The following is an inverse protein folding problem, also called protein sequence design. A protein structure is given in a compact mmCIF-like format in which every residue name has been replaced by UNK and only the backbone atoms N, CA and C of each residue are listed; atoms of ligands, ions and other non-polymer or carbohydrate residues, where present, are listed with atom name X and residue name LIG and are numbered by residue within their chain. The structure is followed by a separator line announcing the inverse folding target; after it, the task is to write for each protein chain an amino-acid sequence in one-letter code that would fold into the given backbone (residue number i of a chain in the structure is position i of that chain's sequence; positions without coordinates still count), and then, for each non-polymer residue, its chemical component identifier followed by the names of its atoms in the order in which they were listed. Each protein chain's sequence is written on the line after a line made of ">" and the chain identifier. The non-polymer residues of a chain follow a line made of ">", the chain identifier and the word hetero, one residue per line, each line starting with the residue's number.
data_IF_596552228517
#
_entry.id   IF_596552228517
#
_cell.length_a   1.000
_cell.length_b   1.000
_cell.length_c   1.000
_cell.angle_alpha   90.00
_cell.angle_beta   90.00
_cell.angle_gamma   90.00
#
_symmetry.space_group_name_H-M   'P 1'
#
loop_
_entity.id
_entity.type
_entity.pdbx_description
1 polymer ?
#
# COMPACT_ATOMS: atom_id res chain seq x y z
N UNK A 1 5.36 -9.39 21.38
CA UNK A 1 5.02 -10.02 20.04
C UNK A 1 5.86 -9.75 19.20
N UNK A 2 6.67 -10.46 18.29
CA UNK A 2 7.60 -10.03 17.51
C UNK A 2 6.96 -9.70 15.59
N UNK A 3 7.36 -8.60 15.42
CA UNK A 3 6.85 -8.48 13.64
C UNK A 3 7.50 -8.71 13.29
N UNK A 4 6.74 -9.47 11.86
CA UNK A 4 7.45 -9.83 11.07
C UNK A 4 7.41 -8.76 9.89
N UNK A 5 8.62 -9.03 9.75
CA UNK A 5 9.88 -8.11 8.70
C UNK A 5 10.59 -8.98 8.05
N UNK A 6 10.17 -9.18 6.55
CA UNK A 6 10.29 -9.29 5.65
C UNK A 6 10.20 -8.85 4.14
N UNK A 7 10.47 -9.27 2.88
CA UNK A 7 10.07 -8.70 1.71
C UNK A 7 9.53 -9.52 0.39
N UNK A 8 9.00 -9.21 -0.51
CA UNK A 8 8.18 -9.80 -1.17
C UNK A 8 8.23 -9.14 -2.71
N UNK A 9 7.82 -9.65 -3.48
CA UNK A 9 7.86 -9.09 -4.99
C UNK A 9 6.35 -9.67 -5.10
N UNK A 10 5.61 -8.03 -5.39
CA UNK A 10 3.97 -8.46 -5.66
C UNK A 10 3.79 -8.19 -7.06
N UNK A 11 2.89 -7.93 -7.58
CA UNK A 11 2.56 -7.47 -8.45
C UNK A 11 1.40 -5.79 -8.46
N UNK A 12 1.09 -4.98 -8.82
CA UNK A 12 0.53 -3.86 -8.08
C UNK A 12 -0.86 -3.09 -9.37
N UNK A 13 -1.88 -3.28 -9.62
CA UNK A 13 -2.83 -2.49 -10.27
C UNK A 13 -3.72 -1.39 -10.16
N UNK A 14 -4.11 -0.65 -11.07
CA UNK A 14 -5.22 0.33 -10.62
C UNK A 14 -6.25 -0.36 -11.38
N UNK A 15 -7.01 -0.88 -10.44
CA UNK A 15 -8.75 -1.29 -10.31
C UNK A 15 -9.22 -1.00 -12.15
N UNK A 16 -8.91 0.44 -12.19
CA UNK A 16 -9.72 0.83 -13.47
C UNK A 16 -9.38 0.33 -15.32
N UNK A 17 -7.96 -0.24 -15.04
CA UNK A 17 -7.15 -0.68 -15.74
C UNK A 17 -6.63 -2.02 -16.24
N UNK A 18 -6.85 -2.92 -14.92
CA UNK A 18 -6.32 -4.32 -14.97
C UNK A 18 -7.09 -5.15 -15.89
N UNK A 19 -6.66 -6.58 -16.22
CA UNK A 19 -5.26 -6.66 -15.78
C UNK A 19 -4.49 -6.23 -16.44
N UNK A 20 -4.24 -5.27 -17.71
CA UNK A 20 -3.48 -4.69 -18.50
C UNK A 20 -2.11 -3.94 -18.51
N UNK A 21 -2.52 -3.45 -17.00
CA UNK A 21 -1.29 -2.85 -16.50
C UNK A 21 -0.73 -3.26 -15.42
N UNK A 22 -0.02 -4.09 -14.87
CA UNK A 22 0.85 -4.42 -13.50
C UNK A 22 2.17 -3.83 -13.48
N UNK A 23 2.58 -3.55 -12.21
CA UNK A 23 3.74 -2.67 -11.93
C UNK A 23 4.49 -3.99 -11.13
N UNK A 24 5.60 -4.44 -11.05
CA UNK A 24 5.94 -5.06 -10.20
C UNK A 24 6.29 -4.26 -9.16
N UNK A 25 6.63 -4.69 -8.00
CA UNK A 25 6.91 -3.86 -6.65
C UNK A 25 7.32 -4.68 -5.87
N UNK A 26 8.78 -3.78 -4.85
CA UNK A 26 8.80 -4.99 -3.82
C UNK A 26 8.53 -4.22 -2.40
N UNK A 27 8.06 -5.35 -2.10
CA UNK A 27 6.72 -4.70 -0.99
C UNK A 27 7.70 -5.21 0.66
N UNK A 28 7.62 -4.56 1.63
CA UNK A 28 8.04 -4.87 3.04
C UNK A 28 7.16 -5.25 3.74
N UNK A 29 7.09 -6.43 4.70
CA UNK A 29 6.19 -6.93 5.23
C UNK A 29 6.23 -6.73 6.85
N UNK A 30 5.36 -5.78 7.35
CA UNK A 30 5.60 -5.61 8.80
C UNK A 30 3.48 -5.30 8.99
N UNK A 31 3.67 -6.49 10.36
CA UNK A 31 2.85 -6.85 10.93
C UNK A 31 2.39 -5.75 12.00
N UNK A 32 3.12 -5.05 12.29
CA UNK A 32 2.88 -3.79 13.44
C UNK A 32 2.05 -2.50 12.47
N UNK A 33 1.92 -2.91 11.13
CA UNK A 33 1.75 -1.61 10.49
C UNK A 33 -0.04 -2.35 10.39
N UNK A 34 -1.26 -1.76 10.89
CA UNK A 34 -2.51 -2.23 11.09
C UNK A 34 -3.47 -1.88 9.18
N UNK A 35 -2.44 -1.00 8.32
CA UNK A 35 -2.94 -0.61 7.12
C UNK A 35 -1.39 -0.37 6.10
N UNK A 36 -1.41 -1.20 4.96
CA UNK A 36 -0.57 -0.97 3.95
C UNK A 36 -0.64 0.09 3.83
N UNK A 37 0.50 0.63 2.89
CA UNK A 37 0.70 2.21 2.71
C UNK A 37 1.97 2.05 1.26
N UNK A 38 1.42 2.92 0.54
CA UNK A 38 2.17 3.00 -1.07
C UNK A 38 3.05 4.70 -0.53
N UNK A 39 4.43 5.09 -1.09
CA UNK A 39 4.76 6.18 -1.60
C UNK A 39 4.20 6.54 -2.55
N UNK A 40 4.04 8.10 -2.22
CA UNK A 40 3.62 8.90 -3.04
C UNK A 40 4.16 9.39 -4.64
N UNK A 41 5.33 8.71 -4.80
CA UNK A 41 6.40 8.57 -6.28
C UNK A 41 5.61 7.61 -6.75
N UNK A 42 4.98 6.76 -6.40
CA UNK A 42 4.66 5.63 -7.09
C UNK A 42 3.51 6.07 -7.67
N UNK A 43 2.25 6.72 -7.01
CA UNK A 43 1.13 6.64 -7.66
C UNK A 43 1.22 6.92 -9.54
N UNK A 44 2.12 7.76 -9.88
CA UNK A 44 2.04 7.82 -11.36
C UNK A 44 2.38 7.02 -12.16
N UNK A 45 3.11 6.11 -11.78
CA UNK A 45 3.32 4.63 -11.93
C UNK A 45 1.71 3.98 -12.66
N UNK A 46 0.72 3.81 -11.37
CA UNK A 46 -0.21 3.47 -11.46
C UNK A 46 -1.00 4.05 -11.87
N UNK A 47 -0.95 4.89 -12.31
CA UNK A 47 -2.06 6.52 -12.87
C UNK A 47 -2.94 6.65 -11.83
N UNK A 48 -2.73 6.28 -10.31
CA UNK A 48 -3.43 6.77 -9.13
C UNK A 48 -3.64 7.99 -9.13
N UNK A 49 -3.23 9.32 -9.48
CA UNK A 49 -3.00 10.19 -8.91
C UNK A 49 -4.52 10.88 -8.93
N UNK A 50 -5.21 10.38 -9.77
CA UNK A 50 -6.39 11.22 -10.28
C UNK A 50 -7.65 10.40 -9.09
N UNK A 51 -7.15 9.52 -8.59
CA UNK A 51 -8.16 8.79 -7.64
C UNK A 51 -7.69 8.60 -6.02
N UNK A 52 -7.21 9.66 -5.83
CA UNK A 52 -6.66 9.63 -4.60
C UNK A 52 -8.25 10.36 -3.37
N UNK A 53 -7.98 9.80 -2.68
CA UNK A 53 -9.38 10.25 -1.60
C UNK A 53 -8.34 11.22 -0.48
N UNK A 54 -8.80 12.43 -0.65
CA UNK A 54 -7.89 12.89 0.31
C UNK A 54 -8.60 13.34 1.61
N UNK A 55 -7.75 13.30 2.45
CA UNK A 55 -7.80 13.61 4.51
C UNK A 55 -9.02 12.30 5.05
N UNK A 56 -8.59 10.69 3.79
CA UNK A 56 -9.87 9.97 4.06
C UNK A 56 -9.69 9.33 5.43
N UNK A 57 -8.66 9.09 6.08
CA UNK A 57 -8.02 8.77 7.18
C UNK A 57 -7.47 9.11 8.35
N UNK A 58 -8.39 9.01 9.52
CA UNK A 58 -7.38 9.87 10.62
C UNK A 58 -5.88 8.35 11.31
N UNK A 59 -4.71 9.02 11.17
CA UNK A 59 -4.08 7.80 12.25
C UNK A 59 -3.53 8.82 13.44
N UNK A 60 -3.29 8.16 14.44
CA UNK A 60 -3.16 8.51 15.72
C UNK A 60 -1.50 8.45 15.68
N UNK A 61 -0.85 9.25 16.50
CA UNK A 61 0.57 9.43 17.00
C UNK A 61 1.01 9.37 18.44
N UNK A 62 2.13 9.53 18.41
CA UNK A 62 2.75 9.85 19.74
C UNK A 62 2.66 12.35 19.63
N UNK A 63 2.63 12.33 18.33
CA UNK A 63 2.54 13.87 18.26
C UNK A 63 1.16 14.25 17.77
N UNK A 64 -0.08 13.59 17.86
CA UNK A 64 -1.28 13.99 17.64
C UNK A 64 -1.87 13.15 16.91
N UNK A 65 -2.96 13.78 16.16
CA UNK A 65 -3.77 13.22 15.17
C UNK A 65 -3.64 13.62 13.84
N UNK A 66 -3.27 13.17 12.61
CA UNK A 66 -2.87 13.52 11.00
C UNK A 66 -4.13 12.95 10.47
N UNK A 67 -4.46 13.61 9.48
CA UNK A 67 -5.21 13.01 8.12
C UNK A 67 -4.33 12.71 7.34
N UNK A 68 -4.63 11.91 6.64
CA UNK A 68 -3.90 11.09 5.48
C UNK A 68 -4.49 10.20 3.98
N UNK A 69 -3.96 10.72 3.12
CA UNK A 69 -5.30 10.82 1.62
C UNK A 69 -4.87 8.99 1.38
N UNK A 70 -5.63 8.47 0.96
CA UNK A 70 -5.88 7.10 0.46
C UNK A 70 -5.98 6.67 -0.96
N UNK A 71 -5.85 5.89 -1.46
CA UNK A 71 -5.75 5.14 -2.72
C UNK A 71 -6.23 3.96 -2.89
N UNK A 72 -7.21 3.39 -3.23
CA UNK A 72 -7.68 1.82 -3.74
C UNK A 72 -6.65 1.43 -4.89
N UNK A 73 -5.99 0.19 -4.66
CA UNK A 73 -5.23 -0.41 -5.73
C UNK A 73 -5.43 -1.67 -5.74
N UNK A 74 -5.10 -3.02 -6.77
CA UNK A 74 -5.10 -4.30 -6.41
C UNK A 74 -3.75 -4.71 -6.31
N UNK A 75 -3.50 -5.38 -5.51
CA UNK A 75 -2.18 -6.33 -5.11
C UNK A 75 -2.33 -7.50 -5.61
N UNK A 76 -1.54 -8.28 -6.50
CA UNK A 76 -1.66 -9.12 -6.99
C UNK A 76 -0.59 -10.28 -6.69
N UNK A 77 -0.88 -11.62 -6.37
CA UNK A 77 0.08 -12.51 -5.69
C UNK A 77 -0.38 -13.32 -6.38
N UNK A 78 0.65 -14.20 -7.35
CA UNK A 78 0.43 -15.43 -8.06
C UNK A 78 -0.67 -15.65 -8.47
N UNK A 79 -1.94 -16.42 -8.48
CA UNK A 79 -3.31 -16.29 -8.85
C UNK A 79 -4.19 -15.83 -8.35
N UNK A 80 -3.62 -14.94 -7.11
CA UNK A 80 -4.63 -14.18 -6.08
C UNK A 80 -4.41 -12.62 -6.11
N UNK A 81 -5.59 -11.91 -5.83
CA UNK A 81 -5.67 -10.46 -6.16
C UNK A 81 -6.85 -9.95 -4.98
N UNK A 82 -6.41 -8.97 -4.55
CA UNK A 82 -7.11 -8.08 -3.24
C UNK A 82 -7.15 -7.01 -3.53
N UNK A 83 -8.30 -6.51 -3.71
CA UNK A 83 -8.36 -4.24 -3.31
C UNK A 83 -8.18 -3.99 -2.18
N UNK A 84 -7.17 -3.19 -2.16
CA UNK A 84 -6.70 -2.24 -0.76
C UNK A 84 -6.89 -0.97 -1.04
N UNK A 85 -7.24 -0.07 0.30
CA UNK A 85 -7.57 0.94 0.43
C UNK A 85 -6.21 1.20 1.15
N UNK A 86 -4.99 1.74 0.75
CA UNK A 86 -3.80 2.12 0.99
C UNK A 86 -3.21 3.45 1.57
N UNK A 87 -2.98 4.13 2.77
CA UNK A 87 -2.90 5.10 2.82
C UNK A 87 -1.48 5.31 1.95
N UNK A 88 -1.29 7.02 1.48
CA UNK A 88 -0.15 7.48 0.60
C UNK A 88 0.59 8.21 1.93
N UNK A 89 1.85 7.93 1.47
CA UNK A 89 3.04 8.41 2.47
C UNK A 89 4.39 9.47 1.65
N UNK A 90 4.95 10.13 2.42
CA UNK A 90 6.09 11.00 1.35
C UNK A 90 7.48 10.13 1.78
N UNK A 91 7.64 9.20 1.51
CA UNK A 91 8.82 8.49 2.13
C UNK A 91 10.38 8.57 0.98
N UNK A 92 10.56 9.58 0.97
CA UNK A 92 12.13 9.49 -0.33
C UNK A 92 12.86 8.67 0.21
N UNK A 93 13.30 8.37 1.25
CA UNK A 93 14.45 7.70 1.64
C UNK A 93 14.02 6.22 2.28
N UNK A 94 12.89 5.76 1.56
CA UNK A 94 12.59 4.24 1.84
C UNK A 94 13.01 3.27 0.55
N UNK A 95 13.91 2.11 1.49
CA UNK A 95 14.06 1.50 0.12
C UNK A 95 13.03 0.80 -0.17
N UNK A 96 12.06 0.71 0.23
CA UNK A 96 10.64 -0.03 -0.53
C UNK A 96 9.29 1.10 -0.59
N UNK A 97 8.91 1.05 -1.77
CA UNK A 97 7.92 2.00 -2.07
C UNK A 97 6.83 1.20 -1.32
N UNK A 98 6.23 0.30 -1.25
CA UNK A 98 5.19 -0.30 -0.19
C UNK A 98 5.22 -0.79 1.01
N UNK A 99 4.41 -0.74 1.48
CA UNK A 99 4.50 -1.82 2.93
C UNK A 99 3.12 -2.42 3.07
N UNK A 100 3.21 -3.46 3.41
CA UNK A 100 1.84 -4.88 3.66
C UNK A 100 1.89 -4.55 5.34
N UNK A 101 0.55 -4.17 5.31
CA UNK A 101 -0.15 -4.29 6.69
C UNK A 101 -0.80 -5.52 7.45
N UNK A 102 -1.26 -5.25 8.43
CA UNK A 102 -2.18 -6.78 8.79
C UNK A 102 -3.47 -6.25 8.03
N UNK A 103 -3.77 -5.59 6.87
CA UNK A 103 -4.95 -5.93 6.38
C UNK A 103 -4.42 -6.48 4.85
N UNK A 104 -3.61 -6.76 4.75
CA UNK A 104 -3.19 -7.47 3.10
C UNK A 104 -2.84 -8.74 4.00
N UNK A 105 -2.06 -8.75 5.19
CA UNK A 105 -1.32 -10.06 5.60
C UNK A 105 -2.14 -11.09 6.20
N UNK A 106 -3.55 -10.74 6.73
CA UNK A 106 -4.48 -11.01 7.50
C UNK A 106 -5.86 -11.79 6.52
N UNK A 107 -5.26 -11.29 5.38
CA UNK A 107 -6.17 -11.62 4.14
C UNK A 107 -5.84 -12.64 3.32
N UNK A 108 -4.74 -12.70 3.15
CA UNK A 108 -3.87 -13.52 2.49
C UNK A 108 -2.68 -14.34 3.11
N UNK A 109 -3.07 -14.60 4.71
CA UNK A 109 -2.43 -16.12 5.27
C UNK A 109 -2.98 -17.05 5.28
#
# INVERSE_FOLDING_TARGET
>A
MHKTTGTKVIGLTNPRYEPNWVVRAEARLDTGATRSSIDEGFLSLLRLEEMVNEDAIKVRSANGTQRRDTVILVVIEGDEELELEVSITNREHMAFPVILGRDYLGEME
#
